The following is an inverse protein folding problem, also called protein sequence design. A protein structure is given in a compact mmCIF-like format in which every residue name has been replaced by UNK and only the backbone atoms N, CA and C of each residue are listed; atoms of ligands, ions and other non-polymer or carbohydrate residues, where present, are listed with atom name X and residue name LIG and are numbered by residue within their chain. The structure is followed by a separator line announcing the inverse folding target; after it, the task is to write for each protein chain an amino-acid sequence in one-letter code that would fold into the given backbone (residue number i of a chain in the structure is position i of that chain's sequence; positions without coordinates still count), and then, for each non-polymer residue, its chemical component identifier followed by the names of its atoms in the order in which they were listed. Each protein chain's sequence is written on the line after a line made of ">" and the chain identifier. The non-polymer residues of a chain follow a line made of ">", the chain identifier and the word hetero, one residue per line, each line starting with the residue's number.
data_IF_951292603266
#
_entry.id   IF_951292603266
#
_cell.length_a   1.000
_cell.length_b   1.000
_cell.length_c   1.000
_cell.angle_alpha   90.00
_cell.angle_beta   90.00
_cell.angle_gamma   90.00
#
_symmetry.space_group_name_H-M   'P 1'
#
loop_
_entity.id
_entity.type
_entity.pdbx_description
1 polymer ?
#
# COMPACT_ATOMS: atom_id res chain seq x y z
N UNK A 1 1.53 4.82 19.21
CA UNK A 1 0.98 3.95 18.58
C UNK A 1 1.14 5.15 17.68
N UNK A 2 1.63 5.29 16.66
CA UNK A 2 1.21 5.88 15.28
C UNK A 2 0.10 5.98 14.53
N UNK A 3 -0.90 7.20 14.15
CA UNK A 3 -1.72 7.07 13.62
C UNK A 3 -1.73 7.03 12.22
N UNK A 4 -2.84 6.57 11.34
CA UNK A 4 -2.55 5.61 10.60
C UNK A 4 -3.98 6.75 9.30
N UNK A 5 -3.45 7.38 8.78
CA UNK A 5 -4.72 8.23 7.88
C UNK A 5 -4.83 7.63 5.97
N UNK A 6 -5.55 7.62 5.61
CA UNK A 6 -5.50 6.85 4.32
C UNK A 6 -6.21 8.21 3.51
N UNK A 7 -5.34 8.20 2.51
CA UNK A 7 -5.88 9.77 1.36
C UNK A 7 -7.03 9.34 0.80
N UNK A 8 -8.28 10.03 0.25
CA UNK A 8 -8.91 9.75 -0.45
C UNK A 8 -8.79 9.13 -1.86
N UNK A 9 -7.39 9.14 -2.29
CA UNK A 9 -6.84 8.69 -3.43
C UNK A 9 -6.90 6.98 -3.50
N UNK A 10 -6.95 6.69 -2.64
CA UNK A 10 -6.52 5.04 -1.70
C UNK A 10 -7.86 4.18 -2.03
N UNK A 11 -9.05 4.66 -1.97
CA UNK A 11 -10.45 4.32 -2.22
C UNK A 11 -10.67 3.97 -3.68
N UNK A 12 -10.29 5.05 -4.76
CA UNK A 12 -10.21 5.03 -5.82
C UNK A 12 -9.00 2.97 -6.11
N UNK A 13 -8.04 3.35 -5.67
CA UNK A 13 -6.75 2.01 -5.79
C UNK A 13 -7.53 1.24 -5.36
N UNK A 14 -8.14 0.69 -4.22
CA UNK A 14 -8.98 -0.25 -4.27
C UNK A 14 -10.09 -0.68 -5.12
N UNK A 15 -10.63 0.21 -5.64
CA UNK A 15 -11.69 0.08 -6.39
C UNK A 15 -11.22 -0.47 -7.82
N UNK A 16 -10.32 -0.04 -8.12
CA UNK A 16 -9.26 -0.49 -9.42
C UNK A 16 -8.78 -1.90 -9.00
N UNK A 17 -8.00 -2.29 -7.73
CA UNK A 17 -7.53 -3.78 -7.15
C UNK A 17 -8.91 -4.76 -7.40
N UNK A 18 -9.88 -4.02 -7.31
CA UNK A 18 -11.47 -5.05 -7.31
C UNK A 18 -11.25 -5.51 -7.88
N UNK A 19 -11.71 -4.43 -9.56
CA UNK A 19 -11.89 -4.53 -10.96
C UNK A 19 -11.28 -5.38 -11.27
N UNK A 20 -10.04 -5.40 -11.17
CA UNK A 20 -8.60 -6.00 -11.91
C UNK A 20 -8.92 -7.73 -11.31
N UNK A 21 -8.90 -7.59 -10.14
CA UNK A 21 -9.41 -8.85 -9.32
C UNK A 21 -10.50 -9.95 -9.85
N UNK A 22 -11.61 -9.24 -9.96
CA UNK A 22 -13.03 -9.76 -10.63
C UNK A 22 -13.03 -10.33 -12.39
N UNK A 23 -11.72 -9.17 -12.97
CA UNK A 23 -11.52 -9.48 -14.44
C UNK A 23 -10.91 -10.62 -14.49
N UNK A 24 -9.66 -10.95 -13.59
CA UNK A 24 -8.85 -11.92 -14.12
C UNK A 24 -8.19 -13.06 -13.49
N UNK A 25 -8.39 -13.03 -11.93
CA UNK A 25 -8.43 -14.10 -10.73
C UNK A 25 -9.35 -14.74 -10.41
N UNK A 26 -9.75 -16.09 -10.26
CA UNK A 26 -10.83 -16.35 -9.35
C UNK A 26 -10.53 -16.60 -8.10
N UNK A 27 -9.99 -15.91 -7.83
CA UNK A 27 -9.25 -15.69 -5.98
C UNK A 27 -10.47 -14.80 -5.32
N UNK A 28 -10.04 -14.57 -4.31
CA UNK A 28 -11.10 -14.28 -2.71
C UNK A 28 -9.88 -12.82 -3.08
N UNK A 29 -11.11 -12.05 -3.56
CA UNK A 29 -11.18 -10.50 -3.44
C UNK A 29 -10.95 -9.92 -2.19
N UNK A 30 -11.76 -10.39 -1.32
CA UNK A 30 -12.46 -10.04 0.26
C UNK A 30 -10.87 -10.05 0.70
N UNK A 31 -10.11 -11.68 0.90
CA UNK A 31 -8.83 -11.68 1.85
C UNK A 31 -8.21 -10.78 0.46
N UNK A 32 -8.17 -10.57 0.02
CA UNK A 32 -7.14 -9.54 -0.42
C UNK A 32 -7.02 -8.29 0.08
N UNK A 33 -7.97 -7.74 0.18
CA UNK A 33 -8.35 -5.74 0.89
C UNK A 33 -7.55 -6.53 2.43
N UNK A 34 -8.24 -7.50 2.81
CA UNK A 34 -7.46 -7.76 4.46
C UNK A 34 -6.10 -8.16 4.39
N UNK A 35 -5.50 -8.37 3.51
CA UNK A 35 -3.45 -8.91 3.43
C UNK A 35 -3.42 -7.48 3.48
N UNK A 36 -4.11 -6.38 2.37
CA UNK A 36 -3.16 -5.16 2.57
C UNK A 36 -3.65 -4.32 3.38
N UNK A 37 -4.34 -4.36 3.94
CA UNK A 37 -5.23 -3.87 5.63
C UNK A 37 -3.92 -4.95 6.66
N UNK A 38 -4.02 -5.59 6.52
CA UNK A 38 -3.07 -6.38 7.72
C UNK A 38 -1.74 -6.01 7.83
N UNK A 39 -0.82 -5.71 6.46
CA UNK A 39 -0.23 -4.68 6.12
C UNK A 39 0.32 -3.72 6.50
N UNK A 40 -0.79 -2.74 5.94
CA UNK A 40 -0.74 -1.48 6.47
C UNK A 40 -0.48 -0.67 8.36
N UNK A 41 -1.26 -1.75 8.76
CA UNK A 41 -1.28 -1.97 10.15
C UNK A 41 -0.06 -2.01 11.13
N UNK A 42 0.78 -2.57 10.23
CA UNK A 42 2.77 -2.75 10.70
C UNK A 42 3.30 -1.28 11.16
N UNK A 43 2.69 -0.52 9.95
CA UNK A 43 3.33 0.95 9.92
C UNK A 43 2.77 1.89 11.45
N UNK A 44 1.85 1.73 12.32
CA UNK A 44 1.58 1.72 13.74
C UNK A 44 2.31 1.82 14.80
N UNK A 45 3.13 0.87 14.57
CA UNK A 45 4.34 0.30 15.51
C UNK A 45 6.02 0.69 14.87
N UNK A 46 6.15 0.35 13.81
CA UNK A 46 7.23 0.82 12.42
C UNK A 46 7.17 1.48 11.51
N UNK A 47 6.61 2.70 11.70
CA UNK A 47 6.43 3.63 10.78
C UNK A 47 7.85 3.85 9.96
N UNK A 48 8.94 3.44 10.30
CA UNK A 48 10.35 3.50 9.44
C UNK A 48 10.55 2.45 8.61
N UNK A 49 9.69 1.30 8.23
CA UNK A 49 9.99 0.18 7.82
C UNK A 49 9.94 -0.01 6.22
N UNK A 50 9.19 0.91 5.66
CA UNK A 50 9.22 0.98 4.16
C UNK A 50 10.54 1.11 3.97
N UNK A 51 10.53 0.89 2.35
CA UNK A 51 12.16 1.32 1.48
C UNK A 51 11.51 3.16 0.57
N UNK A 52 12.82 3.46 1.22
CA UNK A 52 12.57 5.16 0.77
C UNK A 52 12.65 4.94 -0.92
N UNK A 53 11.69 6.11 -1.19
CA UNK A 53 11.24 6.27 -2.13
C UNK A 53 11.91 6.98 -3.08
N UNK A 54 11.85 8.51 -2.10
CA UNK A 54 12.04 9.77 -1.92
C UNK A 54 12.58 10.42 -0.27
N UNK A 55 12.65 11.29 -0.36
CA UNK A 55 12.57 12.44 0.76
C UNK A 55 12.00 12.47 1.22
N UNK A 56 10.53 12.11 0.96
CA UNK A 56 9.25 12.93 2.06
C UNK A 56 8.66 11.58 2.44
N UNK A 57 8.68 10.12 1.02
CA UNK A 57 7.72 8.89 0.80
C UNK A 57 8.74 7.67 0.98
N UNK A 58 7.97 6.57 1.58
CA UNK A 58 8.26 5.81 1.73
C UNK A 58 7.20 4.28 1.07
N UNK A 59 7.72 3.18 0.60
CA UNK A 59 7.22 1.72 0.14
C UNK A 59 7.01 1.07 1.14
N UNK A 60 5.90 0.39 1.37
CA UNK A 60 5.66 -0.96 1.90
C UNK A 60 5.20 -1.60 1.18
N UNK A 61 6.19 -3.35 0.63
CA UNK A 61 5.82 -3.73 -0.08
C UNK A 61 5.07 -5.15 0.46
N UNK A 62 4.12 -5.50 -0.18
CA UNK A 62 2.96 -6.01 0.60
C UNK A 62 2.80 -7.42 -0.14
N UNK A 63 2.65 -8.91 0.24
CA UNK A 63 2.36 -9.74 -0.59
C UNK A 63 3.66 -10.33 -1.17
N UNK A 64 3.65 -11.43 -1.32
CA UNK A 64 4.73 -12.36 -2.48
C UNK A 64 4.32 -12.34 -4.05
N UNK A 65 5.22 -12.40 -5.17
CA UNK A 65 5.43 -13.10 -6.17
C UNK A 65 4.20 -11.94 -7.13
N UNK A 66 3.75 -12.80 -7.69
CA UNK A 66 3.02 -12.23 -8.84
C UNK A 66 1.88 -11.38 -8.43
N UNK A 67 1.72 -11.46 -6.93
CA UNK A 67 0.38 -11.14 -6.41
C UNK A 67 1.29 -9.67 -5.11
N UNK A 68 1.79 -8.99 -5.34
CA UNK A 68 2.80 -7.88 -4.74
C UNK A 68 2.04 -6.58 -5.18
N UNK A 69 1.66 -6.26 -4.08
CA UNK A 69 1.49 -4.40 -4.22
C UNK A 69 1.90 -4.02 -3.33
N UNK A 70 2.44 -2.41 -3.39
CA UNK A 70 3.00 -1.72 -2.67
C UNK A 70 2.17 0.04 -2.32
N UNK A 71 2.04 -0.10 -0.68
CA UNK A 71 1.55 1.19 -0.30
C UNK A 71 2.27 2.04 -0.46
N UNK A 72 2.46 3.26 -0.96
CA UNK A 72 3.41 4.72 -0.87
C UNK A 72 2.70 5.31 0.33
N UNK A 73 3.60 5.40 1.12
CA UNK A 73 3.32 6.22 1.94
C UNK A 73 4.36 7.81 3.07
N UNK A 74 3.80 8.15 3.63
CA UNK A 74 4.80 9.28 4.01
C UNK A 74 4.56 9.49 5.47
N UNK A 75 5.38 9.86 6.36
CA UNK A 75 5.78 9.23 8.07
C UNK A 75 6.27 10.91 8.71
N UNK A 76 4.85 11.62 8.98
CA UNK A 76 5.39 12.51 9.75
C UNK A 76 6.03 12.51 11.40
N UNK A 77 7.18 12.65 11.71
CA UNK A 77 7.57 12.04 12.88
C UNK A 77 7.17 13.33 14.04
N UNK A 78 6.61 14.20 13.48
CA UNK A 78 6.04 15.64 14.73
C UNK A 78 4.71 15.55 14.92
N UNK A 79 3.50 14.70 14.34
CA UNK A 79 2.22 13.96 14.28
C UNK A 79 2.09 13.19 14.74
N UNK A 80 3.25 12.07 14.34
CA UNK A 80 3.55 10.80 14.60
C UNK A 80 1.84 9.91 13.60
N UNK A 81 2.46 10.59 12.36
CA UNK A 81 1.50 10.08 11.49
C UNK A 81 1.63 9.58 10.31
N UNK A 82 1.58 8.67 9.53
CA UNK A 82 1.93 7.81 8.80
C UNK A 82 0.08 8.12 8.16
N UNK A 83 0.49 8.83 6.51
CA UNK A 83 -0.48 8.90 5.08
C UNK A 83 -0.38 7.96 4.26
N UNK A 84 -0.94 7.27 4.24
CA UNK A 84 -1.29 5.88 2.55
C UNK A 84 -1.91 7.23 1.54
N UNK A 85 -0.71 7.09 0.97
CA UNK A 85 -1.21 7.38 -0.37
C UNK A 85 -1.68 7.58 -1.68
N UNK A 86 -1.30 6.04 -1.55
CA UNK A 86 -1.69 5.19 -2.84
C UNK A 86 -1.33 3.99 -2.45
N UNK A 87 -2.03 2.79 -3.26
CA UNK A 87 -1.98 1.66 -3.37
C UNK A 87 -1.54 0.69 -4.51
N UNK A 88 -0.63 0.24 -5.09
CA UNK A 88 -0.24 -0.32 -6.56
C UNK A 88 0.05 -1.43 -6.71
N UNK A 89 -0.30 -2.39 -7.63
CA UNK A 89 0.34 -3.76 -7.79
C UNK A 89 1.27 -3.24 -8.49
N UNK A 90 1.97 -4.30 -7.92
CA UNK A 90 3.69 -4.40 -8.78
C UNK A 90 3.33 -4.49 -10.65
N UNK A 91 2.49 -5.22 -10.93
CA UNK A 91 2.10 -5.40 -12.00
C UNK A 91 1.91 -4.45 -13.20
N UNK A 92 1.19 -3.32 -12.02
CA UNK A 92 0.96 -2.10 -12.80
C UNK A 92 1.72 -0.60 -13.04
N UNK A 93 2.83 -0.77 -11.69
CA UNK A 93 3.97 0.10 -11.62
C UNK A 93 4.54 -0.61 -12.41
N UNK A 94 4.90 -0.45 -13.49
CA UNK A 94 6.10 -0.72 -14.20
C UNK A 94 7.28 -0.25 -13.85
N UNK A 95 8.01 -1.30 -13.12
CA UNK A 95 9.13 -1.00 -12.34
C UNK A 95 10.37 -0.29 -13.23
N UNK A 96 10.34 0.72 -13.33
CA UNK A 96 11.10 1.63 -13.96
C UNK A 96 11.96 2.39 -12.53
N UNK A 97 12.69 1.66 -12.28
CA UNK A 97 13.93 2.34 -11.28
C UNK A 97 14.60 3.01 -12.30
N UNK A 98 14.55 4.23 -12.22
CA UNK A 98 15.94 4.88 -13.44
C UNK A 98 15.53 6.49 -12.23
#
# INVERSE_FOLDING_TARGET
>A
MTTIVIAAQVERDFERILAHLSAHETSDSIGRVEDIVTAVNVLANNPRIGRRADTQRCELVIGRDRLGHLALYAYDPFKDEVVILAIRSQKESGYRSA
#
